data_IF_609907753879
#
_entry.id   IF_609907753879
#
_cell.length_a   1.000
_cell.length_b   1.000
_cell.length_c   1.000
_cell.angle_alpha   90.00
_cell.angle_beta   90.00
_cell.angle_gamma   90.00
#
_symmetry.space_group_name_H-M   'P 1'
#
loop_
_entity.id
_entity.type
_entity.pdbx_description
1 polymer ?
#
# COMPACT_ATOMS: atom_id res chain seq x y z
N UNK A 1 30.07 -11.19 11.89
CA UNK A 1 28.33 -12.11 11.87
C UNK A 1 27.36 -11.18 12.63
N UNK A 2 26.54 -10.06 12.23
CA UNK A 2 25.81 -9.57 13.18
C UNK A 2 24.85 -10.39 13.71
N UNK A 3 24.71 -10.00 14.86
CA UNK A 3 23.49 -10.94 15.40
C UNK A 3 22.53 -10.18 15.46
N UNK A 4 21.37 -10.78 15.06
CA UNK A 4 20.07 -10.13 15.07
C UNK A 4 19.63 -9.94 16.29
N UNK A 5 19.03 -8.31 16.57
CA UNK A 5 18.83 -7.72 18.23
C UNK A 5 17.20 -7.73 18.21
N UNK A 6 16.48 -8.27 18.80
CA UNK A 6 15.47 -8.11 19.05
C UNK A 6 14.72 -6.13 19.24
N UNK A 7 13.74 -5.92 18.17
CA UNK A 7 13.25 -5.00 18.34
C UNK A 7 12.51 -4.67 19.71
N UNK A 8 11.49 -5.97 19.84
CA UNK A 8 10.97 -5.19 21.35
C UNK A 8 11.73 -5.02 22.71
N UNK A 9 12.61 -6.17 23.30
CA UNK A 9 13.17 -6.46 24.49
C UNK A 9 14.53 -6.22 24.44
N UNK A 10 15.29 -5.78 23.38
CA UNK A 10 16.44 -5.87 22.83
C UNK A 10 17.40 -6.38 23.19
N UNK A 11 17.13 -7.55 23.52
CA UNK A 11 18.03 -8.82 23.61
C UNK A 11 18.47 -9.12 22.05
N UNK A 12 19.73 -9.78 22.64
CA UNK A 12 20.71 -10.37 21.38
C UNK A 12 20.77 -11.96 21.79
N UNK A 13 20.13 -12.61 22.64
CA UNK A 13 20.53 -13.83 22.92
C UNK A 13 19.34 -14.45 22.46
N UNK A 14 19.46 -16.00 22.45
CA UNK A 14 18.42 -17.06 21.82
C UNK A 14 17.48 -16.38 20.70
N UNK A 15 17.94 -15.63 19.87
CA UNK A 15 17.24 -15.04 18.44
C UNK A 15 17.26 -16.26 17.54
N UNK A 16 16.23 -16.89 17.59
CA UNK A 16 16.47 -18.01 16.41
C UNK A 16 15.24 -18.03 15.05
N UNK A 17 16.25 -18.42 14.05
CA UNK A 17 14.97 -18.65 12.63
C UNK A 17 13.50 -18.96 12.81
N UNK A 18 13.08 -18.08 12.04
CA UNK A 18 11.46 -18.25 12.20
C UNK A 18 11.12 -18.53 10.52
N UNK A 19 11.37 -19.11 9.68
CA UNK A 19 11.13 -19.14 8.12
C UNK A 19 11.57 -17.86 7.67
N UNK A 20 10.83 -17.80 6.30
CA UNK A 20 11.42 -16.53 5.76
C UNK A 20 10.03 -15.14 5.08
N UNK A 21 10.08 -14.22 4.79
CA UNK A 21 9.04 -13.70 4.46
C UNK A 21 8.87 -13.73 2.80
N UNK A 22 7.57 -13.61 2.27
CA UNK A 22 7.54 -13.64 0.78
C UNK A 22 8.78 -12.97 0.10
N UNK A 23 8.78 -12.04 0.42
CA UNK A 23 10.13 -11.10 -0.50
C UNK A 23 11.32 -11.97 -0.15
N UNK A 24 11.73 -13.90 0.31
CA UNK A 24 12.73 -13.74 0.60
C UNK A 24 13.66 -13.31 1.88
N UNK A 25 13.00 -12.60 2.63
CA UNK A 25 13.80 -11.94 3.64
C UNK A 25 13.93 -12.84 5.22
N UNK A 26 14.84 -13.21 5.62
CA UNK A 26 15.05 -13.99 7.03
C UNK A 26 14.13 -13.24 8.31
N UNK A 27 13.39 -13.93 8.49
CA UNK A 27 12.13 -13.60 9.84
C UNK A 27 13.02 -14.34 10.76
N UNK A 28 13.06 -13.60 11.84
CA UNK A 28 13.68 -14.38 13.44
C UNK A 28 12.39 -14.45 14.89
N UNK A 29 12.12 -15.56 15.63
CA UNK A 29 11.91 -14.97 16.44
C UNK A 29 12.69 -15.30 17.97
N UNK A 30 12.50 -14.07 18.96
CA UNK A 30 12.65 -13.82 20.14
C UNK A 30 11.98 -14.51 20.96
N UNK A 31 13.25 -15.89 21.44
CA UNK A 31 12.87 -16.67 22.36
C UNK A 31 12.44 -15.84 24.19
N UNK A 32 13.15 -14.71 24.57
CA UNK A 32 12.79 -13.87 25.22
C UNK A 32 11.60 -13.52 25.47
N UNK A 33 10.91 -13.23 24.86
CA UNK A 33 9.77 -12.07 24.47
C UNK A 33 8.64 -12.56 23.63
N UNK A 34 9.01 -13.26 22.85
CA UNK A 34 8.17 -14.61 22.21
C UNK A 34 7.95 -13.75 20.65
N UNK A 35 8.58 -12.78 20.55
CA UNK A 35 8.25 -11.42 19.04
C UNK A 35 8.63 -12.41 17.66
N UNK A 36 7.77 -11.94 16.74
CA UNK A 36 8.68 -11.96 15.44
C UNK A 36 9.04 -10.82 14.87
N UNK A 37 10.43 -10.68 14.64
CA UNK A 37 10.41 -9.57 13.35
C UNK A 37 11.74 -9.99 12.22
N UNK A 38 11.96 -9.34 11.57
CA UNK A 38 12.81 -8.97 10.36
C UNK A 38 13.98 -8.53 10.24
N UNK A 39 14.76 -8.81 10.68
CA UNK A 39 15.99 -7.57 10.55
C UNK A 39 15.93 -6.57 9.07
N UNK A 40 16.54 -7.52 8.19
CA UNK A 40 16.74 -6.68 7.08
C UNK A 40 15.49 -7.18 6.10
N UNK A 41 14.38 -6.41 6.20
CA UNK A 41 13.48 -6.58 5.18
C UNK A 41 13.64 -6.64 3.72
N UNK A 42 14.08 -7.20 2.78
CA UNK A 42 13.91 -7.44 1.17
C UNK A 42 12.64 -6.45 1.54
N UNK A 43 12.58 -5.23 0.13
CA UNK A 43 11.43 -4.61 -0.26
C UNK A 43 10.94 -5.56 -1.19
N UNK A 44 9.73 -5.85 -0.86
CA UNK A 44 8.44 -6.50 -1.30
C UNK A 44 7.88 -5.40 -1.94
N UNK A 45 7.58 -5.16 -3.18
CA UNK A 45 6.85 -4.50 -3.64
C UNK A 45 6.46 -4.12 -4.71
N UNK A 46 6.01 -2.93 -5.76
CA UNK A 46 6.52 -2.25 -6.89
C UNK A 46 7.11 -1.55 -6.83
N UNK A 47 7.99 -0.77 -7.10
CA UNK A 47 8.79 0.40 -7.64
C UNK A 47 8.09 1.44 -7.18
N UNK A 48 8.40 2.17 -6.85
CA UNK A 48 7.79 3.70 -6.74
C UNK A 48 7.48 4.58 -8.01
N UNK A 49 8.38 4.24 -9.12
CA UNK A 49 8.08 4.39 -10.04
C UNK A 49 6.79 4.12 -10.64
N UNK A 50 6.58 3.09 -10.80
CA UNK A 50 5.67 2.02 -11.35
C UNK A 50 3.91 2.55 -10.37
N UNK A 51 4.18 2.81 -9.04
CA UNK A 51 2.86 3.44 -8.21
C UNK A 51 2.49 4.70 -8.87
N UNK A 52 4.14 5.89 -9.00
CA UNK A 52 3.72 6.89 -9.17
C UNK A 52 3.36 7.18 -10.60
N UNK A 53 3.53 6.07 -11.41
CA UNK A 53 2.69 6.21 -12.78
C UNK A 53 1.35 5.27 -13.06
N UNK A 54 1.07 4.77 -11.99
CA UNK A 54 -0.02 4.25 -11.55
C UNK A 54 -1.53 5.52 -11.09
N UNK A 55 -0.95 6.25 -10.38
CA UNK A 55 -1.53 7.41 -9.64
C UNK A 55 -1.66 8.48 -10.86
N UNK A 56 -0.63 9.00 -11.74
CA UNK A 56 -0.74 9.64 -12.99
C UNK A 56 -1.73 8.88 -13.84
N UNK A 57 -1.54 7.48 -14.61
CA UNK A 57 -3.03 7.27 -15.04
C UNK A 57 -4.30 7.07 -14.45
N UNK A 58 -4.07 7.12 -13.08
CA UNK A 58 -5.65 7.52 -12.67
C UNK A 58 -6.07 8.71 -12.27
N UNK A 59 -5.19 10.11 -12.70
CA UNK A 59 -5.92 11.37 -12.47
C UNK A 59 -5.89 11.70 -14.59
N UNK A 60 -5.31 11.06 -15.00
CA UNK A 60 -5.58 10.66 -16.45
C UNK A 60 -7.37 10.13 -16.70
N UNK A 61 -7.63 9.57 -15.54
CA UNK A 61 -9.18 9.04 -16.02
C UNK A 61 -9.66 7.38 -16.24
N UNK A 62 -7.88 6.58 -16.22
CA UNK A 62 -8.37 5.38 -16.48
C UNK A 62 -8.67 4.55 -14.92
N UNK A 63 -9.27 3.70 -15.74
CA UNK A 63 -9.99 2.34 -14.21
C UNK A 63 -8.72 2.12 -13.97
N UNK A 64 -8.95 1.37 -12.54
CA UNK A 64 -7.93 0.67 -11.69
C UNK A 64 -7.51 -0.65 -12.51
N UNK A 65 -8.83 -1.30 -13.28
CA UNK A 65 -8.57 -2.39 -14.54
C UNK A 65 -7.89 -2.23 -15.19
N UNK A 66 -7.95 -1.15 -15.71
CA UNK A 66 -6.88 -0.65 -17.14
C UNK A 66 -5.65 -0.37 -17.07
N UNK A 67 -5.60 0.49 -15.72
CA UNK A 67 -4.57 0.53 -14.85
C UNK A 67 -3.20 -0.55 -14.87
N UNK A 68 -4.11 -1.47 -13.94
CA UNK A 68 -3.49 -2.88 -14.29
C UNK A 68 -3.19 -3.71 -14.91
N UNK A 69 -3.83 -3.89 -16.09
CA UNK A 69 -3.27 -4.28 -17.75
C UNK A 69 -2.58 -3.58 -18.13
N UNK A 70 -2.31 -2.15 -17.78
CA UNK A 70 -0.73 -1.85 -18.57
C UNK A 70 0.24 -1.60 -18.11
N UNK A 71 -0.38 -1.71 -16.70
CA UNK A 71 1.62 -2.05 -15.96
C UNK A 71 1.70 -3.51 -15.03
N UNK A 72 0.58 -4.57 -15.76
CA UNK A 72 0.85 -5.77 -15.15
C UNK A 72 0.81 -5.64 -13.93
N UNK A 73 -0.37 -4.93 -13.08
CA UNK A 73 -0.34 -5.24 -11.59
C UNK A 73 -1.77 -5.16 -11.65
N UNK A 74 -1.48 -5.97 -10.37
CA UNK A 74 -2.89 -6.45 -9.63
C UNK A 74 -4.08 -4.76 -9.45
N UNK A 75 -5.10 -4.62 -10.22
CA UNK A 75 -6.05 -3.15 -9.48
C UNK A 75 -6.39 -3.54 -8.27
N UNK A 76 -6.37 -4.20 -7.22
CA UNK A 76 -6.39 -3.90 -5.95
C UNK A 76 -5.27 -3.23 -5.26
N UNK A 77 -3.44 -3.90 -6.00
CA UNK A 77 -2.77 -3.03 -5.17
C UNK A 77 -3.17 -1.45 -6.05
N UNK A 78 -3.10 -1.49 -6.97
CA UNK A 78 -3.56 -0.07 -7.22
C UNK A 78 -4.60 1.20 -6.33
N UNK A 79 -5.38 0.24 -6.41
CA UNK A 79 -6.62 0.91 -5.40
C UNK A 79 -5.62 1.47 -3.88
N UNK A 80 -5.27 0.01 -3.58
CA UNK A 80 -4.15 0.57 -2.24
C UNK A 80 -3.28 1.17 -2.27
N UNK A 81 -2.84 1.78 -3.32
CA UNK A 81 -1.61 3.06 -3.53
C UNK A 81 -2.16 4.27 -3.59
N UNK A 82 -4.12 4.38 -4.17
CA UNK A 82 -4.26 5.71 -4.28
C UNK A 82 -5.45 5.69 -3.02
N UNK A 83 -5.51 5.34 -2.07
CA UNK A 83 -6.15 5.14 -0.54
C UNK A 83 -5.17 5.69 -0.06
N UNK A 84 -4.19 5.48 0.24
CA UNK A 84 -2.54 5.57 0.74
C UNK A 84 -2.31 6.84 0.88
N UNK A 85 -1.86 7.24 -0.53
CA UNK A 85 -1.57 8.91 -1.07
C UNK A 85 -2.69 9.79 -0.52
N UNK A 86 -3.97 9.13 -0.83
CA UNK A 86 -5.27 10.33 -0.06
C UNK A 86 -4.79 10.40 1.28
N UNK A 87 -4.44 9.73 2.50
CA UNK A 87 -4.21 9.91 3.40
C UNK A 87 -2.86 10.82 3.71
N UNK A 88 -1.92 11.01 2.51
CA UNK A 88 -0.76 12.24 2.76
C UNK A 88 -1.77 13.54 1.82
N UNK A 89 -2.92 13.45 1.57
CA UNK A 89 -3.35 14.81 0.83
C UNK A 89 -3.78 15.73 2.33
N UNK A 90 -3.31 16.89 2.06
CA UNK A 90 -4.09 18.11 2.92
C UNK A 90 -5.11 18.15 3.39
N UNK A 91 -6.18 17.60 4.34
CA UNK A 91 -7.48 17.91 5.19
C UNK A 91 -8.23 19.31 4.02
N UNK A 92 -7.85 20.07 4.17
CA UNK A 92 -8.36 21.16 3.84
C UNK A 92 -7.61 21.55 1.88
N UNK A 93 -7.76 20.95 1.23
CA UNK A 93 -8.47 20.63 0.22
C UNK A 93 -8.91 22.22 -0.32
N UNK A 94 -8.89 22.96 -1.51
CA UNK A 94 -9.62 23.84 -1.31
C UNK A 94 -10.85 23.31 -2.23
N UNK A 95 -12.32 23.65 -1.99
CA UNK A 95 -13.08 23.19 -2.73
C UNK A 95 -13.56 22.98 -4.30
N UNK A 96 -12.47 24.44 -4.76
CA UNK A 96 -12.68 24.18 -6.05
C UNK A 96 -11.70 22.93 -6.64
N UNK A 97 -10.89 21.96 -5.98
CA UNK A 97 -10.41 20.94 -6.23
C UNK A 97 -11.25 19.80 -6.24
N UNK A 98 -12.24 19.84 -5.06
CA UNK A 98 -12.91 18.74 -4.72
C UNK A 98 -13.91 18.98 -5.42
N UNK A 99 -14.94 19.87 -6.27
CA UNK A 99 -15.38 20.13 -7.13
C UNK A 99 -15.45 19.48 -8.92
N UNK A 100 -13.99 20.00 -8.94
CA UNK A 100 -13.58 19.78 -10.06
C UNK A 100 -13.10 17.90 -10.52
N UNK A 101 -12.84 16.90 -8.96
CA UNK A 101 -12.57 15.51 -9.04
C UNK A 101 -13.91 15.32 -9.11
N UNK A 102 -15.27 15.99 -8.57
CA UNK A 102 -16.00 15.18 -8.46
C UNK A 102 -17.08 15.50 -10.13
N UNK A 103 -16.60 16.47 -10.64
CA UNK A 103 -17.61 16.84 -11.77
C UNK A 103 -16.29 15.65 -13.31
N UNK A 104 -15.65 15.74 -13.03
CA UNK A 104 -14.44 14.14 -13.80
C UNK A 104 -14.85 13.26 -13.25
N UNK A 105 -15.97 12.76 -12.01
CA UNK A 105 -16.58 11.74 -11.45
C UNK A 105 -15.20 10.75 -10.83
N UNK A 106 -13.96 11.72 -10.52
CA UNK A 106 -13.22 10.41 -9.77
C UNK A 106 -12.75 10.60 -8.49
N UNK A 107 -13.64 11.32 -7.71
CA UNK A 107 -14.24 11.15 -6.25
C UNK A 107 -15.66 11.35 -6.18
N UNK A 108 -16.17 10.58 -5.00
CA UNK A 108 -17.44 10.78 -4.54
C UNK A 108 -17.44 10.19 -3.17
N UNK A 109 -17.37 10.99 -2.21
CA UNK A 109 -17.13 11.42 -0.58
C UNK A 109 -18.65 10.55 -0.74
N UNK A 110 -18.83 9.40 -0.31
CA UNK A 110 -19.93 8.68 0.38
C UNK A 110 -20.74 8.40 -0.83
N UNK A 111 -19.91 7.24 -1.33
CA UNK A 111 -20.48 6.32 -2.55
C UNK A 111 -20.99 5.12 -1.20
N UNK A 112 -22.60 5.30 -1.08
CA UNK A 112 -22.40 3.47 -0.47
C UNK A 112 -21.83 2.39 -1.42
N UNK A 113 -21.38 1.55 -0.73
CA UNK A 113 -20.80 0.05 -1.26
C UNK A 113 -21.83 -0.58 -1.71
N UNK A 114 -21.73 -0.64 -3.21
CA UNK A 114 -22.66 -1.68 -3.99
C UNK A 114 -24.26 -1.56 -4.38
N UNK A 115 -24.23 -0.39 -4.97
CA UNK A 115 -25.75 -0.11 -5.63
C UNK A 115 -25.24 -0.05 -7.39
N UNK A 116 -25.27 -0.66 -8.33
CA UNK A 116 -25.33 -0.22 -9.89
C UNK A 116 -26.19 0.78 -9.94
N UNK A 117 -26.46 1.45 -10.05
CA UNK A 117 -26.58 2.79 -11.20
C UNK A 117 -27.74 2.22 -12.64
N UNK A 118 -28.89 1.85 -12.05
CA UNK A 118 -29.72 1.43 -12.84
C UNK A 118 -30.30 2.74 -13.82
N UNK A 119 -29.86 3.47 -14.74
CA UNK A 119 -30.27 4.61 -15.28
C UNK A 119 -31.91 4.62 -16.13
N UNK A 120 -33.02 5.02 -15.96
CA UNK A 120 -34.55 4.94 -15.96
C UNK A 120 -34.10 4.89 -17.38
#
# INVERSE_FOLDING_TARGET
MTTPICPKCQSTDHQIKAGYTPAGSQRYRCRACGCRYTPAPKESGYDEEVRLQALSLYFEGLSLREIGRLLNVNHQSIHNWIHAYANYLPADLPPEILDLAQLDGLFYPNLPRGRRVVEP
#
